data_IF_459194491763
#
_entry.id   IF_459194491763
#
_cell.length_a   1.000
_cell.length_b   1.000
_cell.length_c   1.000
_cell.angle_alpha   90.00
_cell.angle_beta   90.00
_cell.angle_gamma   90.00
#
_symmetry.space_group_name_H-M   'P 1'
#
loop_
_entity.id
_entity.type
_entity.pdbx_description
1 polymer ?
#
# COMPACT_ATOMS: atom_id res chain seq x y z
N UNK A 1 -17.07 23.75 -27.97
CA UNK A 1 -17.13 22.47 -26.88
C UNK A 1 -17.35 23.91 -25.73
N UNK A 2 -18.36 23.92 -24.45
CA UNK A 2 -18.14 24.48 -23.19
C UNK A 2 -16.93 23.43 -22.06
N UNK A 3 -16.02 24.07 -22.00
CA UNK A 3 -14.59 23.80 -21.68
C UNK A 3 -14.92 23.19 -19.96
N UNK A 4 -16.06 23.96 -19.19
CA UNK A 4 -16.75 23.83 -18.11
C UNK A 4 -17.39 22.68 -17.66
N UNK A 5 -18.07 21.61 -18.49
CA UNK A 5 -18.16 20.37 -18.06
C UNK A 5 -17.84 19.34 -19.47
N UNK A 6 -16.11 18.88 -18.86
CA UNK A 6 -15.76 18.02 -19.98
C UNK A 6 -15.59 16.57 -19.13
N UNK A 7 -15.99 15.75 -19.66
CA UNK A 7 -16.08 14.44 -18.96
C UNK A 7 -15.43 13.55 -20.04
N UNK A 8 -15.33 12.23 -19.92
CA UNK A 8 -14.94 11.12 -20.66
C UNK A 8 -16.15 10.70 -21.56
N UNK A 9 -16.79 9.73 -22.19
CA UNK A 9 -17.12 8.96 -22.89
C UNK A 9 -16.81 7.38 -22.20
N UNK A 10 -16.97 7.28 -21.64
CA UNK A 10 -16.47 5.90 -20.57
C UNK A 10 -17.63 4.59 -21.59
N UNK A 11 -18.49 4.69 -22.13
CA UNK A 11 -19.17 3.74 -23.15
C UNK A 11 -18.06 3.08 -24.35
N UNK A 12 -17.76 4.49 -24.86
CA UNK A 12 -16.82 4.49 -26.13
C UNK A 12 -14.86 4.01 -25.76
N UNK A 13 -14.19 3.77 -26.64
CA UNK A 13 -12.83 3.34 -26.74
C UNK A 13 -11.72 4.55 -26.20
N UNK A 14 -10.78 4.80 -25.84
CA UNK A 14 -9.73 5.67 -25.56
C UNK A 14 -9.54 6.40 -27.58
N UNK A 15 -9.94 5.74 -28.37
CA UNK A 15 -9.89 5.84 -29.58
C UNK A 15 -10.84 6.67 -30.14
N UNK A 16 -11.93 6.68 -29.29
CA UNK A 16 -13.20 8.13 -29.98
C UNK A 16 -12.80 8.85 -30.40
N UNK A 17 -13.62 9.55 -31.42
CA UNK A 17 -13.11 11.37 -31.61
C UNK A 17 -12.80 11.96 -30.54
N UNK A 18 -14.09 11.96 -29.71
CA UNK A 18 -14.74 12.44 -28.43
C UNK A 18 -13.19 12.84 -27.51
N UNK A 19 -12.75 11.23 -26.74
CA UNK A 19 -11.79 10.86 -25.96
C UNK A 19 -10.60 11.27 -26.34
N UNK A 20 -10.08 11.41 -27.39
CA UNK A 20 -9.14 11.47 -28.15
C UNK A 20 -8.64 13.28 -27.81
N UNK A 21 -9.76 13.52 -28.12
CA UNK A 21 -9.93 15.64 -28.13
C UNK A 21 -9.26 15.57 -26.42
N UNK A 22 -10.23 15.13 -25.66
CA UNK A 22 -10.00 15.39 -24.47
C UNK A 22 -8.70 14.88 -24.09
N UNK A 23 -8.17 13.87 -23.83
CA UNK A 23 -6.87 13.08 -23.97
C UNK A 23 -5.78 14.09 -24.31
N UNK A 24 -6.14 14.90 -25.69
CA UNK A 24 -5.18 15.72 -26.32
C UNK A 24 -5.47 17.25 -25.40
N UNK A 25 -6.28 17.27 -25.09
CA UNK A 25 -6.53 18.46 -23.71
C UNK A 25 -5.93 18.56 -22.98
N UNK A 26 -5.97 17.20 -21.87
CA UNK A 26 -4.85 17.22 -21.06
C UNK A 26 -3.82 16.90 -21.13
N UNK A 27 -3.03 16.74 -22.02
CA UNK A 27 -1.56 16.38 -22.48
C UNK A 27 -1.40 18.10 -22.26
N UNK A 28 -2.06 18.93 -23.18
CA UNK A 28 -2.17 20.45 -23.11
C UNK A 28 -1.64 20.83 -22.28
N UNK A 29 -2.67 20.88 -21.18
CA UNK A 29 -3.16 21.65 -19.71
C UNK A 29 -1.55 20.71 -19.02
N UNK A 30 -1.40 19.41 -18.97
CA UNK A 30 -0.27 19.03 -18.33
C UNK A 30 0.99 19.78 -18.86
N UNK A 31 1.56 20.22 -19.86
CA UNK A 31 2.71 20.83 -20.67
C UNK A 31 2.65 21.97 -20.46
N UNK A 32 1.74 22.86 -20.32
CA UNK A 32 1.35 24.04 -19.63
C UNK A 32 2.09 24.39 -18.45
N UNK A 33 1.09 23.89 -17.56
CA UNK A 33 1.40 23.38 -16.03
C UNK A 33 3.74 22.93 -15.66
N UNK A 34 3.74 21.93 -16.25
CA UNK A 34 5.06 21.88 -16.46
C UNK A 34 5.94 22.98 -16.77
N UNK A 35 5.46 24.09 -17.83
CA UNK A 35 6.15 24.78 -18.02
C UNK A 35 6.43 25.68 -16.99
N UNK A 36 4.84 26.30 -16.70
CA UNK A 36 4.97 27.42 -15.43
C UNK A 36 5.11 26.82 -14.09
N UNK A 37 5.45 25.30 -13.68
CA UNK A 37 5.66 24.90 -12.54
C UNK A 37 7.18 23.93 -12.56
N UNK A 38 7.81 24.64 -13.30
CA UNK A 38 9.33 24.26 -13.62
C UNK A 38 9.58 22.22 -13.10
N UNK A 39 8.72 21.91 -13.86
CA UNK A 39 8.86 20.45 -12.84
C UNK A 39 10.33 19.68 -13.07
N UNK A 40 11.53 19.19 -12.45
CA UNK A 40 12.34 18.71 -12.31
C UNK A 40 12.45 17.56 -13.47
N UNK A 41 11.77 16.49 -13.54
CA UNK A 41 11.68 15.56 -14.54
C UNK A 41 10.70 15.48 -16.09
N UNK A 42 12.01 15.45 -16.98
CA UNK A 42 11.81 15.75 -18.24
C UNK A 42 10.71 14.52 -18.73
N UNK A 43 9.88 14.79 -19.33
CA UNK A 43 9.00 12.91 -19.70
C UNK A 43 8.61 13.39 -21.30
N UNK A 44 8.61 12.51 -22.26
CA UNK A 44 8.77 11.86 -23.63
C UNK A 44 7.18 12.59 -23.70
N UNK A 45 6.19 13.36 -24.45
CA UNK A 45 5.22 13.32 -25.26
C UNK A 45 4.60 12.55 -25.56
N UNK A 46 5.52 11.34 -26.01
CA UNK A 46 4.71 9.78 -26.10
C UNK A 46 4.29 8.98 -24.51
N UNK A 47 5.10 9.05 -24.22
CA UNK A 47 5.16 8.85 -22.55
C UNK A 47 4.16 9.30 -21.78
N UNK A 48 3.78 10.63 -21.56
CA UNK A 48 2.79 11.32 -21.60
C UNK A 48 1.17 10.95 -21.94
N UNK A 49 1.34 10.71 -23.22
CA UNK A 49 -0.04 10.60 -24.13
C UNK A 49 -0.16 8.83 -23.73
N UNK A 50 0.43 7.69 -23.45
CA UNK A 50 0.49 6.29 -23.44
C UNK A 50 0.14 6.21 -21.77
N UNK A 51 0.79 7.40 -21.08
CA UNK A 51 -0.30 7.10 -19.59
C UNK A 51 -1.23 7.46 -19.66
N UNK A 52 -1.99 8.56 -20.39
CA UNK A 52 -3.22 8.75 -19.84
C UNK A 52 -4.25 8.15 -20.75
N UNK A 53 -3.74 7.36 -21.54
CA UNK A 53 -4.63 6.53 -22.32
C UNK A 53 -4.65 5.03 -21.38
N UNK A 54 -3.48 5.11 -20.91
CA UNK A 54 -3.69 3.99 -19.26
C UNK A 54 -4.32 3.96 -18.32
N UNK A 55 -4.56 5.34 -18.10
CA UNK A 55 -5.27 5.66 -16.83
C UNK A 55 -6.91 6.11 -17.21
N UNK A 56 -7.47 6.38 -18.66
CA UNK A 56 -8.29 6.22 -19.01
C UNK A 56 -9.01 4.64 -19.24
N UNK A 57 -8.19 4.00 -19.76
CA UNK A 57 -8.73 2.16 -19.79
C UNK A 57 -8.61 2.02 -18.52
N UNK A 58 -7.59 2.04 -17.27
CA UNK A 58 -8.63 1.32 -15.84
C UNK A 58 -9.79 2.47 -15.18
N UNK A 59 -10.34 3.72 -16.04
CA UNK A 59 -10.83 4.49 -15.10
C UNK A 59 -12.18 3.40 -16.01
N UNK A 60 -12.35 3.21 -17.50
CA UNK A 60 -13.07 2.49 -18.05
C UNK A 60 -13.42 1.22 -17.39
N UNK A 61 -12.31 0.35 -17.14
CA UNK A 61 -12.47 -0.74 -16.39
C UNK A 61 -13.27 -0.49 -14.99
N UNK A 62 -13.22 0.11 -14.50
CA UNK A 62 -13.88 0.79 -13.15
C UNK A 62 -14.96 1.16 -13.30
N UNK A 63 -15.04 2.19 -14.15
CA UNK A 63 -16.34 2.57 -14.82
C UNK A 63 -17.61 1.08 -15.10
N UNK A 64 -17.19 0.42 -15.74
CA UNK A 64 -18.00 -0.68 -16.28
C UNK A 64 -17.72 -1.70 -15.37
N UNK A 65 -17.21 -1.93 -14.96
CA UNK A 65 -17.28 -2.59 -13.42
C UNK A 65 -18.63 -2.41 -12.16
N UNK A 66 -18.69 -1.30 -12.23
CA UNK A 66 -19.72 -0.27 -11.57
C UNK A 66 -20.93 -0.52 -12.05
N UNK A 67 -20.81 -0.88 -13.22
CA UNK A 67 -22.52 -0.88 -14.61
C UNK A 67 -22.93 -1.44 -13.56
N UNK A 68 -24.39 -1.09 -13.39
CA UNK A 68 -25.65 -2.60 -13.15
C UNK A 68 -25.33 -3.57 -13.89
N UNK A 69 -25.61 -5.10 -13.36
CA UNK A 69 -25.49 -6.14 -13.96
C UNK A 69 -26.79 -6.75 -13.81
N UNK A 70 -27.18 -7.82 -14.56
CA UNK A 70 -28.42 -9.37 -14.48
C UNK A 70 -28.48 -9.92 -13.06
N UNK A 71 -29.13 -9.64 -12.45
CA UNK A 71 -28.96 -10.63 -11.08
C UNK A 71 -29.18 -12.25 -11.56
N UNK A 72 -29.17 -13.47 -10.53
CA UNK A 72 -29.60 -14.69 -11.08
C UNK A 72 -30.40 -14.85 -11.27
N UNK A 73 -31.65 -14.10 -11.26
CA UNK A 73 -33.17 -14.19 -11.44
C UNK A 73 -33.56 -13.42 -12.68
N UNK A 74 -32.58 -12.99 -13.54
CA UNK A 74 -32.65 -12.62 -14.62
C UNK A 74 -32.54 -10.66 -14.30
N UNK A 75 -33.29 -10.08 -13.54
CA UNK A 75 -33.97 -8.96 -13.27
C UNK A 75 -32.34 -8.10 -13.15
N UNK A 76 -32.63 -6.47 -13.53
CA UNK A 76 -31.26 -5.61 -13.79
C UNK A 76 -30.78 -5.38 -11.78
N UNK A 77 -29.94 -5.14 -11.77
CA UNK A 77 -29.59 -4.64 -10.04
C UNK A 77 -29.91 -3.51 -9.68
N UNK A 78 -30.47 -3.18 -8.54
CA UNK A 78 -30.53 -1.99 -8.38
C UNK A 78 -29.68 -1.23 -7.95
N UNK A 79 -29.33 0.11 -7.45
CA UNK A 79 -28.22 0.78 -7.51
C UNK A 79 -27.74 0.30 -5.40
N UNK A 80 -28.54 -0.07 -4.87
CA UNK A 80 -28.23 -0.74 -3.73
C UNK A 80 -27.89 -2.12 -3.92
N UNK A 81 -27.84 -2.68 -4.69
CA UNK A 81 -27.16 -4.38 -4.82
C UNK A 81 -25.95 -3.91 -5.99
N UNK A 82 -25.86 -2.97 -6.70
CA UNK A 82 -24.47 -2.37 -7.28
C UNK A 82 -23.43 -2.17 -6.11
N UNK A 83 -23.77 -1.37 -5.27
CA UNK A 83 -23.08 -0.32 -4.25
C UNK A 83 -22.64 -1.88 -3.67
N UNK A 84 -23.27 -2.59 -2.75
CA UNK A 84 -23.02 -3.79 -2.02
C UNK A 84 -21.62 -4.53 -2.58
N UNK A 85 -22.08 -4.91 -3.98
CA UNK A 85 -21.19 -5.44 -4.83
C UNK A 85 -20.30 -5.03 -4.90
N UNK A 86 -20.03 -3.79 -5.34
CA UNK A 86 -18.56 -3.00 -5.08
C UNK A 86 -18.37 -2.79 -3.95
N UNK A 87 -18.60 -2.89 -2.73
CA UNK A 87 -18.19 -3.16 -1.33
C UNK A 87 -17.28 -4.09 -1.12
N UNK A 88 -18.17 -5.02 -1.56
CA UNK A 88 -17.53 -6.30 -1.64
C UNK A 88 -16.22 -6.86 -1.97
N UNK A 89 -16.34 -6.12 -3.34
CA UNK A 89 -15.43 -6.88 -4.19
C UNK A 89 -14.11 -5.79 -3.83
N UNK A 90 -13.97 -4.71 -3.63
CA UNK A 90 -13.28 -3.77 -2.66
C UNK A 90 -12.49 -4.48 -1.48
N UNK A 91 -13.24 -5.16 -0.70
CA UNK A 91 -12.96 -5.78 0.51
C UNK A 91 -12.11 -6.82 0.03
N UNK A 92 -12.91 -7.38 -0.85
CA UNK A 92 -11.91 -8.89 -1.25
C UNK A 92 -10.44 -8.32 -1.63
N UNK A 93 -10.55 -7.58 -3.09
CA UNK A 93 -9.32 -6.63 -3.77
C UNK A 93 -8.19 -6.73 -2.24
N UNK A 94 -8.90 -6.17 -1.45
CA UNK A 94 -8.20 -5.27 -0.37
C UNK A 94 -7.07 -6.30 0.94
N UNK A 95 -8.12 -7.84 0.83
CA UNK A 95 -7.18 -8.80 1.64
C UNK A 95 -6.40 -9.62 0.89
N UNK A 96 -6.75 -9.63 -0.61
CA UNK A 96 -5.56 -10.00 -1.29
C UNK A 96 -4.40 -9.71 -1.32
N UNK A 97 -4.25 -8.03 -1.99
CA UNK A 97 -3.39 -7.16 -1.86
C UNK A 97 -2.74 -7.37 -0.41
N UNK A 98 -3.08 -7.50 0.41
CA UNK A 98 -2.59 -7.70 1.86
C UNK A 98 -1.78 -9.27 2.14
N UNK A 99 -2.34 -9.90 1.82
CA UNK A 99 -2.06 -10.97 1.49
C UNK A 99 -0.59 -11.58 0.70
N UNK A 100 -0.86 -10.32 -0.79
CA UNK A 100 0.39 -10.34 -1.66
C UNK A 100 1.63 -9.61 -0.73
N UNK A 101 1.94 -8.48 -0.29
CA UNK A 101 2.61 -8.27 0.29
C UNK A 101 3.09 -8.96 1.50
N UNK A 102 1.77 -9.91 2.05
CA UNK A 102 2.92 -10.98 3.63
C UNK A 102 3.47 -11.80 2.84
N UNK A 103 3.20 -12.35 1.54
CA UNK A 103 3.89 -13.15 1.19
C UNK A 103 5.18 -13.38 0.78
N UNK A 104 5.39 -11.53 -0.01
CA UNK A 104 6.59 -11.09 -0.51
C UNK A 104 7.31 -10.73 1.14
N UNK A 105 7.26 -10.40 1.85
CA UNK A 105 8.01 -9.83 2.89
C UNK A 105 8.29 -11.17 3.80
N UNK A 106 7.98 -12.59 3.54
CA UNK A 106 8.56 -13.96 4.16
C UNK A 106 9.09 -14.93 3.30
N UNK A 107 9.33 -14.30 1.90
CA UNK A 107 10.14 -15.36 1.32
C UNK A 107 11.50 -14.33 0.76
N UNK A 108 11.78 -13.40 1.02
CA UNK A 108 12.98 -13.19 1.10
C UNK A 108 13.87 -13.54 2.56
N UNK A 109 14.69 -14.73 1.86
CA UNK A 109 15.60 -14.78 2.28
C UNK A 109 16.84 -14.11 2.22
N UNK A 110 16.91 -12.80 1.43
CA UNK A 110 17.84 -11.70 1.26
C UNK A 110 18.06 -10.94 2.46
N UNK A 111 17.01 -11.23 2.95
CA UNK A 111 17.08 -10.96 4.98
C UNK A 111 18.61 -11.11 5.92
N UNK A 112 18.54 -12.56 5.76
CA UNK A 112 19.83 -12.58 6.55
C UNK A 112 20.80 -12.16 6.48
N UNK A 113 21.49 -11.38 5.34
CA UNK A 113 22.51 -10.49 5.35
C UNK A 113 22.25 -9.82 6.42
N UNK A 114 21.27 -9.03 6.15
CA UNK A 114 20.47 -7.12 6.89
C UNK A 114 20.81 -7.62 8.63
N UNK A 115 19.76 -8.74 8.82
CA UNK A 115 19.93 -9.22 10.18
C UNK A 115 21.28 -9.40 10.84
N UNK A 116 21.97 -10.41 9.70
CA UNK A 116 23.84 -10.65 10.18
C UNK A 116 24.14 -9.66 10.40
N UNK A 117 24.10 -8.27 9.56
CA UNK A 117 24.33 -6.71 9.73
C UNK A 117 24.16 -6.34 11.03
N UNK A 118 22.96 -6.52 11.63
CA UNK A 118 22.27 -5.53 12.53
C UNK A 118 23.18 -6.24 13.54
N UNK A 119 23.02 -7.56 13.94
CA UNK A 119 23.79 -8.30 15.29
C UNK A 119 25.02 -7.51 14.96
N UNK A 120 25.90 -7.75 14.13
CA UNK A 120 27.05 -7.34 14.17
C UNK A 120 27.52 -5.98 14.71
N UNK A 121 26.60 -5.36 14.26
CA UNK A 121 26.46 -3.92 14.67
C UNK A 121 26.13 -3.16 15.99
N UNK A 122 25.14 -4.08 16.43
CA UNK A 122 24.36 -4.23 17.70
C UNK A 122 25.69 -4.47 18.82
N UNK A 123 26.80 -5.88 18.54
CA UNK A 123 27.51 -6.23 18.98
C UNK A 123 28.54 -5.17 19.01
N UNK A 124 28.83 -4.95 18.07
CA UNK A 124 30.30 -3.41 17.47
C UNK A 124 29.93 -2.17 18.65
N UNK A 125 28.36 -2.00 18.80
CA UNK A 125 27.78 -0.77 19.77
C UNK A 125 27.80 -1.23 21.31
N UNK A 126 27.35 -2.56 21.37
CA UNK A 126 27.53 -3.07 23.07
C UNK A 126 28.86 -3.00 23.65
N UNK A 127 29.83 -3.56 22.71
CA UNK A 127 31.25 -3.88 23.01
C UNK A 127 32.14 -2.47 23.58
N UNK A 128 31.29 -1.52 23.09
CA UNK A 128 32.09 0.06 23.28
C UNK A 128 31.13 0.85 24.12
N UNK A 129 29.93 -0.08 24.76
CA UNK A 129 29.08 1.03 25.83
C UNK A 129 28.34 2.39 25.05
N UNK A 130 26.86 2.08 24.74
CA UNK A 130 26.26 2.56 25.32
C UNK A 130 25.90 2.76 26.68
N UNK A 131 27.28 3.52 27.26
CA UNK A 131 27.05 4.38 28.26
C UNK A 131 25.70 5.07 28.83
N UNK A 132 24.92 4.13 29.38
CA UNK A 132 24.00 5.32 30.14
C UNK A 132 24.50 4.80 31.46
N UNK A 133 24.99 5.60 31.93
CA UNK A 133 25.44 6.05 33.29
C UNK A 133 24.30 6.19 34.43
N UNK A 134 23.23 5.68 34.06
CA UNK A 134 22.38 5.96 35.13
C UNK A 134 21.42 4.55 35.21
N UNK A 135 21.70 3.49 36.29
CA UNK A 135 21.32 3.02 37.24
C UNK A 135 21.82 1.82 37.51
N UNK A 136 22.91 1.69 38.61
CA UNK A 136 23.68 0.83 39.32
C UNK A 136 22.78 0.61 40.67
N UNK A 137 22.63 -0.80 40.26
CA UNK A 137 22.40 -1.98 41.14
C UNK A 137 22.57 -3.20 40.97
N UNK A 138 23.89 -3.92 41.59
CA UNK A 138 23.93 -5.01 41.26
C UNK A 138 22.96 -6.64 41.53
N UNK A 139 22.74 -7.00 40.64
CA UNK A 139 22.71 -8.63 40.72
C UNK A 139 22.98 -9.66 39.88
N UNK A 140 23.77 -10.51 39.46
CA UNK A 140 23.01 -11.92 38.04
C UNK A 140 22.22 -12.38 37.87
N UNK A 141 21.29 -11.10 36.81
CA UNK A 141 20.02 -11.61 36.63
C UNK A 141 20.87 -11.84 35.17
N UNK A 142 20.11 -13.02 34.31
CA UNK A 142 20.40 -13.10 32.58
C UNK A 142 20.17 -11.51 32.43
N UNK A 143 21.01 -11.11 30.93
CA UNK A 143 20.25 -9.84 30.19
C UNK A 143 19.20 -9.98 29.66
N UNK A 144 17.74 -9.83 30.67
CA UNK A 144 16.80 -9.58 29.84
C UNK A 144 16.81 -8.15 29.25
N UNK A 145 16.55 -7.99 27.53
CA UNK A 145 16.29 -7.00 26.84
C UNK A 145 14.36 -6.89 26.68
N UNK A 146 14.24 -5.90 27.15
CA UNK A 146 13.08 -5.27 27.28
C UNK A 146 12.44 -4.55 26.13
N UNK A 147 11.57 -4.35 25.70
CA UNK A 147 11.31 -3.52 24.59
C UNK A 147 10.72 -2.68 25.35
N UNK A 148 11.09 -0.93 25.06
CA UNK A 148 10.49 -0.26 25.28
C UNK A 148 9.30 0.46 24.59
N UNK A 149 8.50 0.73 25.63
CA UNK A 149 7.15 1.22 25.40
C UNK A 149 7.26 2.28 24.27
N UNK A 150 6.66 2.48 23.59
CA UNK A 150 6.40 3.64 22.76
C UNK A 150 5.16 4.06 22.65
N UNK A 151 4.96 5.41 23.25
CA UNK A 151 3.46 5.65 23.07
C UNK A 151 2.87 6.18 21.77
N UNK A 152 3.42 5.95 20.85
CA UNK A 152 3.27 6.52 19.80
C UNK A 152 3.12 4.85 19.14
N UNK A 153 3.40 3.79 19.45
CA UNK A 153 2.78 2.61 19.10
C UNK A 153 1.81 1.78 19.45
N UNK A 154 0.74 1.15 18.86
CA UNK A 154 -0.53 0.70 19.24
C UNK A 154 -0.25 0.04 20.12
N UNK A 155 -1.42 -0.55 21.10
CA UNK A 155 -0.78 -1.28 22.11
C UNK A 155 -0.93 -2.62 22.21
N UNK A 156 0.32 -3.02 22.46
CA UNK A 156 0.99 -4.38 21.96
C UNK A 156 0.71 -5.48 23.48
N UNK A 157 0.49 -4.70 24.30
CA UNK A 157 0.54 -5.64 25.72
C UNK A 157 -0.46 -6.99 25.19
N UNK A 158 -1.04 -7.14 24.55
CA UNK A 158 -2.06 -8.10 24.15
C UNK A 158 -1.11 -8.66 23.28
N UNK A 159 -0.12 -8.78 22.23
CA UNK A 159 0.79 -9.52 21.76
C UNK A 159 2.03 -10.10 22.36
N UNK A 160 2.28 -9.17 23.62
CA UNK A 160 3.31 -9.59 24.30
C UNK A 160 2.89 -10.82 25.50
N UNK A 161 1.69 -10.66 25.56
CA UNK A 161 0.77 -12.07 26.62
C UNK A 161 0.84 -12.79 26.03
N UNK A 162 0.50 -12.92 24.43
CA UNK A 162 0.80 -14.07 23.66
C UNK A 162 2.17 -14.86 23.73
N UNK A 163 2.85 -14.37 23.70
CA UNK A 163 4.45 -14.51 23.72
C UNK A 163 4.96 -14.69 24.76
N UNK A 164 4.46 -14.51 26.06
CA UNK A 164 4.92 -14.92 27.17
C UNK A 164 3.86 -16.20 28.12
N UNK A 165 2.59 -16.42 27.21
CA UNK A 165 2.40 -17.40 27.35
C UNK A 165 2.38 -18.53 26.38
N UNK A 166 3.25 -18.38 25.14
CA UNK A 166 3.81 -19.35 24.29
C UNK A 166 5.17 -19.97 25.30
N UNK A 167 5.59 -19.04 26.00
CA UNK A 167 7.09 -19.36 26.24
C UNK A 167 7.02 -20.04 27.55
N UNK A 168 5.74 -19.77 28.57
CA UNK A 168 5.38 -20.76 29.53
C UNK A 168 4.81 -21.80 29.05
N UNK A 169 4.85 -22.36 28.35
CA UNK A 169 4.05 -23.81 27.45
C UNK A 169 5.80 -23.95 26.84
N UNK A 170 6.33 -23.55 26.24
CA UNK A 170 7.42 -23.87 25.85
C UNK A 170 8.63 -24.42 26.96
N UNK A 171 8.27 -23.34 28.18
CA UNK A 171 9.42 -24.18 29.44
C UNK A 171 9.26 -25.31 29.82
N UNK A 172 8.16 -26.42 29.74
CA UNK A 172 7.57 -27.33 30.22
C UNK A 172 7.91 -28.43 28.60
N UNK A 173 9.01 -27.97 27.90
CA UNK A 173 9.22 -29.15 26.48
C UNK A 173 10.81 -29.48 26.51
N UNK A 174 11.50 -28.35 27.47
CA UNK A 174 13.06 -28.82 27.36
C UNK A 174 13.28 -29.36 29.03
#
# INVERSE_FOLDING_TARGET
PNMTIIAFDLSRNSSSPWNTFILKSLRQELQQRRTMESWPVEKSDDYIRETLKERYKRLRTVWRNAQPRLTTSGAVETPVETEIRLIEKRAEAGKESRQCNRRRNVTDDDDLPVWQWLQSLIRLLGEHGMSSEESSVENGVENVLHVKKMDWRRNIDRELDIIDLQRLVDEDLF
#
